data_IF_627546825172
#
_entry.id   IF_627546825172
#
_cell.length_a   1.000
_cell.length_b   1.000
_cell.length_c   1.000
_cell.angle_alpha   90.00
_cell.angle_beta   90.00
_cell.angle_gamma   90.00
#
_symmetry.space_group_name_H-M   'P 1'
#
loop_
_entity.id
_entity.type
_entity.pdbx_description
1 polymer ?
#
# COMPACT_ATOMS: atom_id res chain seq x y z
N UNK A 1 -21.67 19.49 -16.35
CA UNK A 1 -21.46 18.10 -15.74
C UNK A 1 -20.36 17.51 -16.78
N UNK A 2 -19.80 17.31 -18.19
CA UNK A 2 -18.73 16.89 -18.85
C UNK A 2 -17.43 16.53 -17.85
N UNK A 3 -16.95 17.91 -17.63
CA UNK A 3 -15.98 18.17 -17.05
C UNK A 3 -15.56 18.02 -15.55
N UNK A 4 -17.22 17.99 -14.52
CA UNK A 4 -16.39 17.55 -12.93
C UNK A 4 -16.49 16.00 -13.55
N UNK A 5 -17.30 14.75 -14.12
CA UNK A 5 -16.96 13.59 -14.50
C UNK A 5 -16.16 13.02 -15.09
N UNK A 6 -15.33 13.94 -15.81
CA UNK A 6 -13.55 13.56 -16.52
C UNK A 6 -12.46 13.96 -15.26
N UNK A 7 -12.90 14.83 -14.45
CA UNK A 7 -11.58 15.07 -13.19
C UNK A 7 -12.42 14.27 -12.26
N UNK A 8 -13.02 13.30 -11.62
CA UNK A 8 -13.58 12.43 -11.43
C UNK A 8 -12.63 11.35 -11.64
N UNK A 9 -13.12 11.09 -12.83
CA UNK A 9 -12.00 10.06 -13.23
C UNK A 9 -10.57 9.62 -13.35
N UNK A 10 -10.03 11.03 -13.86
CA UNK A 10 -8.97 11.37 -13.61
C UNK A 10 -7.89 10.59 -11.67
N UNK A 11 -8.41 11.48 -11.09
CA UNK A 11 -8.68 11.16 -10.30
C UNK A 11 -8.35 9.79 -9.40
N UNK A 12 -9.33 9.12 -10.20
CA UNK A 12 -9.84 7.62 -9.53
C UNK A 12 -8.19 6.60 -10.46
N UNK A 13 -8.13 7.04 -11.94
CA UNK A 13 -7.62 6.54 -12.47
C UNK A 13 -5.62 7.25 -11.91
N UNK A 14 -5.80 8.07 -11.59
CA UNK A 14 -4.37 8.50 -10.80
C UNK A 14 -4.05 7.52 -9.46
N UNK A 15 -5.04 7.51 -8.32
CA UNK A 15 -5.03 6.63 -7.42
C UNK A 15 -4.99 4.92 -7.49
N UNK A 16 -5.46 4.68 -8.87
CA UNK A 16 -5.24 3.21 -8.71
C UNK A 16 -4.12 2.88 -9.17
N UNK A 17 -3.26 3.84 -10.22
CA UNK A 17 -1.71 3.71 -10.25
C UNK A 17 -0.80 3.62 -9.43
N UNK A 18 -1.10 4.89 -7.93
CA UNK A 18 -0.53 4.58 -6.99
C UNK A 18 -0.89 2.97 -6.44
N UNK A 19 -1.78 2.72 -6.24
CA UNK A 19 -2.06 1.69 -5.85
C UNK A 19 -1.60 0.37 -6.30
N UNK A 20 -1.63 0.48 -7.70
CA UNK A 20 -0.42 -0.42 -8.23
C UNK A 20 1.04 -0.72 -7.81
N UNK A 21 1.41 0.51 -7.36
CA UNK A 21 2.72 0.66 -7.24
C UNK A 21 3.27 0.45 -5.89
N UNK A 22 2.17 0.49 -4.72
CA UNK A 22 1.76 0.15 -3.71
C UNK A 22 1.71 -1.72 -3.82
N UNK A 23 1.28 -2.44 -4.38
CA UNK A 23 0.92 -3.66 -4.62
C UNK A 23 2.55 -3.97 -5.19
N UNK A 24 2.86 -3.57 -6.00
CA UNK A 24 4.05 -4.00 -6.70
C UNK A 24 5.21 -4.26 -5.92
N UNK A 25 5.60 -2.94 -4.79
CA UNK A 25 6.31 -2.71 -4.00
C UNK A 25 6.04 -3.93 -2.50
N UNK A 26 4.65 -3.95 -2.08
CA UNK A 26 4.21 -5.11 -1.46
C UNK A 26 5.21 -6.56 -2.06
N UNK A 27 4.94 -6.30 -2.93
CA UNK A 27 5.12 -8.08 -3.79
C UNK A 27 6.52 -8.00 -3.43
N UNK A 28 7.44 -6.94 -3.80
CA UNK A 28 9.25 -7.02 -4.13
C UNK A 28 9.55 -7.16 -2.73
N UNK A 29 8.56 -6.40 -1.92
CA UNK A 29 9.56 -6.58 -0.04
C UNK A 29 9.41 -7.68 -0.02
N UNK A 30 8.31 -8.27 -0.22
CA UNK A 30 7.74 -9.80 0.23
C UNK A 30 8.61 -10.97 -0.08
N UNK A 31 8.83 -10.52 -1.72
CA UNK A 31 9.86 -11.87 -2.02
C UNK A 31 10.90 -11.20 -1.23
N UNK A 32 11.92 -10.48 -1.07
CA UNK A 32 12.96 -10.02 -0.19
C UNK A 32 13.55 -10.64 0.79
N UNK A 33 11.97 -10.08 1.56
CA UNK A 33 11.53 -10.94 2.83
C UNK A 33 11.81 -12.81 3.08
N UNK A 34 10.64 -13.03 2.43
CA UNK A 34 10.63 -14.38 2.11
C UNK A 34 11.67 -14.91 1.74
N UNK A 35 12.64 -14.65 0.95
CA UNK A 35 13.91 -15.08 0.30
C UNK A 35 15.04 -15.10 1.97
N UNK A 36 15.22 -14.20 2.25
CA UNK A 36 15.67 -14.22 3.46
C UNK A 36 15.20 -15.51 4.41
N UNK A 37 14.53 -15.37 4.85
CA UNK A 37 13.36 -15.92 5.55
C UNK A 37 13.75 -17.70 5.13
N UNK A 38 13.87 -18.26 4.22
CA UNK A 38 14.43 -19.09 3.32
C UNK A 38 15.93 -19.66 3.68
N UNK A 39 16.79 -18.59 3.74
CA UNK A 39 18.12 -18.86 3.11
C UNK A 39 18.46 -19.12 4.40
N UNK A 40 18.10 -18.17 6.08
CA UNK A 40 19.01 -18.01 7.26
C UNK A 40 17.48 -19.26 8.22
N UNK A 41 16.77 -19.64 7.15
CA UNK A 41 15.79 -20.84 8.18
C UNK A 41 15.26 -19.66 9.20
N UNK A 42 14.68 -18.78 9.32
CA UNK A 42 14.01 -17.71 10.01
C UNK A 42 12.55 -17.56 9.78
N UNK A 43 11.57 -18.31 10.60
CA UNK A 43 10.29 -18.84 10.43
C UNK A 43 9.41 -16.85 10.44
N UNK A 44 9.86 -16.04 11.24
CA UNK A 44 8.73 -14.32 11.41
C UNK A 44 9.18 -14.07 9.94
N UNK A 45 9.99 -13.93 9.13
CA UNK A 45 10.65 -13.68 7.68
C UNK A 45 9.73 -14.47 6.66
N UNK A 46 9.71 -15.87 6.69
CA UNK A 46 8.48 -16.33 5.94
C UNK A 46 7.22 -16.08 5.92
N UNK A 47 7.00 -16.24 7.63
CA UNK A 47 5.38 -15.72 7.40
C UNK A 47 4.81 -14.36 7.53
N UNK A 48 6.02 -13.24 6.98
CA UNK A 48 5.64 -11.85 7.05
C UNK A 48 5.68 -11.52 5.41
N UNK A 49 6.96 -12.29 5.42
CA UNK A 49 7.05 -12.52 3.55
C UNK A 49 5.86 -12.94 2.59
N UNK A 50 5.31 -14.42 3.18
CA UNK A 50 3.95 -14.40 2.72
C UNK A 50 3.08 -13.14 2.97
N UNK A 51 2.85 -13.00 4.29
CA UNK A 51 1.58 -11.71 4.32
C UNK A 51 1.67 -10.63 3.57
N UNK A 52 3.34 -9.86 2.75
CA UNK A 52 3.53 -9.33 2.33
C UNK A 52 2.99 -9.45 0.75
N UNK A 53 3.06 -10.82 0.13
CA UNK A 53 2.43 -11.26 -0.95
C UNK A 53 0.94 -11.19 -1.12
N UNK A 54 0.27 -11.60 0.21
CA UNK A 54 -0.77 -11.58 0.23
C UNK A 54 -1.55 -10.11 0.09
N UNK A 55 -1.03 -9.43 0.68
CA UNK A 55 -0.99 -8.02 1.13
C UNK A 55 -1.61 -7.63 -0.45
N UNK A 56 0.00 -7.60 -1.30
CA UNK A 56 -0.54 -7.38 -2.49
C UNK A 56 -1.53 -7.54 -3.40
N UNK A 57 -1.91 -8.84 -3.13
CA UNK A 57 -2.55 -9.26 -4.51
C UNK A 57 -4.33 -8.64 -3.84
N UNK A 58 -4.89 -8.25 -2.59
CA UNK A 58 -5.64 -8.04 -1.60
C UNK A 58 -5.98 -6.61 -2.05
N UNK A 59 -4.35 -5.68 -2.27
CA UNK A 59 -4.87 -4.37 -2.55
C UNK A 59 -4.94 -3.96 -4.11
N UNK A 60 -4.81 -4.96 -4.85
CA UNK A 60 -4.86 -4.64 -6.23
C UNK A 60 -6.52 -4.77 -6.56
N UNK A 61 -7.16 -5.69 -5.75
CA UNK A 61 -8.70 -6.19 -6.07
C UNK A 61 -9.51 -5.43 -5.75
N UNK A 62 -9.25 -4.41 -5.17
CA UNK A 62 -10.36 -2.94 -4.71
C UNK A 62 -10.52 -1.93 -5.97
N UNK A 63 -11.38 -2.08 -6.47
CA UNK A 63 -11.27 -0.97 -7.49
C UNK A 63 -12.56 -0.24 -7.33
N UNK A 64 -13.75 -0.31 -6.93
CA UNK A 64 -14.63 0.57 -6.55
C UNK A 64 -14.33 1.99 -5.92
N UNK A 65 -13.66 2.42 -6.07
CA UNK A 65 -13.59 3.80 -5.49
C UNK A 65 -14.12 5.32 -6.07
N UNK A 66 -14.87 5.70 -5.22
CA UNK A 66 -15.41 6.86 -5.18
C UNK A 66 -14.25 8.24 -4.07
N UNK A 67 -14.65 9.16 -4.38
CA UNK A 67 -13.36 10.05 -4.27
C UNK A 67 -13.35 9.78 -2.22
N UNK A 68 -14.86 9.94 -1.66
CA UNK A 68 -15.41 9.60 -0.01
C UNK A 68 -15.00 8.24 0.15
N UNK A 69 -14.78 7.25 -0.52
CA UNK A 69 -13.80 6.20 0.14
C UNK A 69 -12.85 5.67 0.00
N UNK A 70 -12.02 6.35 -1.03
CA UNK A 70 -10.51 6.84 -0.89
C UNK A 70 -10.16 7.31 0.29
N UNK A 71 -10.90 8.75 0.55
CA UNK A 71 -10.27 9.59 1.97
C UNK A 71 -10.42 8.39 3.00
N UNK A 72 -11.31 7.07 3.11
CA UNK A 72 -11.75 6.71 4.56
C UNK A 72 -11.08 5.65 4.27
N UNK A 73 -10.85 5.16 3.25
CA UNK A 73 -9.65 3.87 3.02
C UNK A 73 -8.57 4.27 3.90
N UNK A 74 -7.53 5.63 3.24
CA UNK A 74 -6.34 5.99 3.69
C UNK A 74 -6.54 7.09 5.15
N UNK A 75 -7.43 7.39 5.38
CA UNK A 75 -7.28 7.68 7.15
C UNK A 75 -7.57 6.73 8.10
N UNK A 76 -8.19 5.07 7.65
CA UNK A 76 -7.88 4.32 8.21
C UNK A 76 -6.56 3.13 8.47
N UNK A 77 -5.72 3.87 7.26
CA UNK A 77 -4.97 2.77 6.82
C UNK A 77 -3.67 3.29 8.09
N UNK A 78 -3.64 4.66 8.65
CA UNK A 78 -2.57 5.18 9.52
C UNK A 78 -2.02 3.67 10.36
N UNK A 79 -3.13 3.04 11.40
CA UNK A 79 -2.74 2.25 11.70
C UNK A 79 -2.67 1.34 11.71
N UNK A 80 -2.17 1.02 10.74
CA UNK A 80 -2.03 -0.44 9.78
C UNK A 80 -0.85 -0.34 9.41
N UNK A 81 -0.11 1.01 8.82
CA UNK A 81 0.89 1.56 8.33
C UNK A 81 1.86 1.06 9.61
N UNK A 82 1.85 1.98 10.85
CA UNK A 82 3.03 2.17 11.59
C UNK A 82 2.88 0.88 12.64
N UNK A 83 1.61 -0.07 12.50
CA UNK A 83 1.86 -0.90 13.75
C UNK A 83 3.33 -2.10 12.31
N UNK A 84 2.99 -1.85 11.25
CA UNK A 84 3.53 -2.73 10.67
C UNK A 84 5.45 -2.50 10.05
N UNK A 85 5.51 -0.87 10.50
CA UNK A 85 6.67 -0.47 10.15
C UNK A 85 7.44 -0.90 11.81
N UNK A 86 6.50 -1.23 12.94
CA UNK A 86 7.68 -1.87 14.01
C UNK A 86 7.64 -3.04 13.58
N UNK A 87 6.84 -4.06 13.15
CA UNK A 87 6.54 -5.22 12.65
C UNK A 87 8.37 -5.38 11.76
N UNK A 88 7.76 -4.95 10.81
CA UNK A 88 9.59 -5.12 9.69
C UNK A 88 10.58 -4.72 10.21
N UNK A 89 10.32 -3.70 11.25
CA UNK A 89 11.76 -3.42 11.99
C UNK A 89 12.59 -4.34 12.43
N UNK A 90 11.87 -5.35 13.22
CA UNK A 90 12.34 -5.94 14.04
C UNK A 90 12.64 -7.78 13.39
N UNK A 91 11.44 -7.70 12.55
CA UNK A 91 11.93 -9.05 11.14
C UNK A 91 12.66 -8.44 10.26
N UNK A 92 12.52 -7.54 9.31
CA UNK A 92 13.20 -7.64 8.20
C UNK A 92 12.90 -5.96 7.50
N UNK A 93 14.02 -5.03 7.55
CA UNK A 93 13.88 -4.06 7.50
C UNK A 93 13.73 -3.54 5.81
N UNK A 94 12.95 -4.71 4.99
CA UNK A 94 13.40 -4.69 3.59
C UNK A 94 11.28 -4.37 3.79
N UNK A 95 10.63 -5.14 4.41
CA UNK A 95 9.25 -4.89 4.52
C UNK A 95 8.90 -3.39 4.64
N UNK A 96 9.74 -2.31 5.01
CA UNK A 96 9.52 -0.86 5.27
C UNK A 96 9.44 -0.22 3.97
N UNK A 97 9.89 -0.19 2.68
CA UNK A 97 9.67 0.11 1.91
C UNK A 97 8.56 0.32 1.34
N UNK A 98 7.98 -1.01 1.73
CA UNK A 98 6.05 -1.02 0.96
C UNK A 98 5.28 0.14 1.64
N UNK A 99 5.70 -0.15 3.28
CA UNK A 99 4.97 0.90 4.16
C UNK A 99 5.62 2.29 3.83
N UNK A 100 6.99 2.57 3.88
CA UNK A 100 6.92 4.50 3.66
C UNK A 100 6.75 4.46 2.05
N UNK A 101 6.16 4.09 1.12
CA UNK A 101 5.78 3.96 0.18
C UNK A 101 3.88 4.44 0.34
N UNK A 102 3.13 3.37 0.93
CA UNK A 102 1.97 3.73 1.42
C UNK A 102 1.78 5.25 2.33
N UNK A 103 2.72 5.08 3.17
CA UNK A 103 2.90 6.60 3.84
C UNK A 103 2.51 7.85 2.64
N UNK A 104 3.84 7.51 2.50
CA UNK A 104 3.81 8.80 0.98
C UNK A 104 2.76 9.21 -0.24
N UNK A 105 2.01 7.79 -0.28
CA UNK A 105 0.46 7.47 -0.77
C UNK A 105 -0.19 8.35 -0.40
N UNK A 106 -0.46 8.16 0.57
CA UNK A 106 -1.60 8.55 1.92
C UNK A 106 -1.21 10.30 1.82
N UNK A 107 -0.44 10.70 2.43
CA UNK A 107 0.04 12.27 2.61
C UNK A 107 -0.29 12.95 1.29
N UNK A 108 0.12 12.10 0.14
CA UNK A 108 -0.38 13.00 -1.19
C UNK A 108 -1.60 13.19 -1.66
N UNK A 109 -2.52 11.54 -1.25
CA UNK A 109 -3.84 11.63 -1.23
C UNK A 109 -4.37 12.55 -0.27
N UNK A 110 -4.50 12.78 0.40
CA UNK A 110 -4.67 13.40 1.86
C UNK A 110 -4.78 14.85 1.87
N UNK A 111 -3.51 15.12 1.88
CA UNK A 111 -3.28 16.38 1.66
C UNK A 111 -2.60 16.74 0.39
N UNK A 112 -1.72 16.21 -0.15
CA UNK A 112 -1.77 16.64 -1.66
C UNK A 112 -2.40 16.87 -2.55
N UNK A 113 -3.68 17.33 -2.39
CA UNK A 113 -4.93 18.10 -3.52
C UNK A 113 -5.00 16.90 -4.42
N UNK A 114 -4.63 15.48 -4.17
CA UNK A 114 -5.52 14.46 -5.32
C UNK A 114 -7.06 14.57 -5.03
N UNK A 115 -7.84 14.44 -4.20
CA UNK A 115 -9.00 14.54 -4.40
C UNK A 115 -9.31 15.85 -3.39
N UNK A 116 -10.52 16.30 -4.29
CA UNK A 116 -11.04 17.37 -4.29
C UNK A 116 -12.20 17.82 -2.38
N UNK A 117 -12.12 18.72 -1.71
CA UNK A 117 -13.02 19.14 -0.97
C UNK A 117 -14.08 19.07 -1.37
#
# INVERSE_FOLDING_TARGET
MRKRKNKERNVIRKYNSLVKLSSLLWFLSGLGVLAFGIYFREIFEIVFGVFAMIYSLLNLKNTNYSQSSIRRVELNKLSFIILFIIIYSLVNPLGNIALLYDLYKRDLVLNGGLIDE
#
